data_IF_053246870247
#
_entry.id   IF_053246870247
#
_cell.length_a   1.000
_cell.length_b   1.000
_cell.length_c   1.000
_cell.angle_alpha   90.00
_cell.angle_beta   90.00
_cell.angle_gamma   90.00
#
_symmetry.space_group_name_H-M   'P 1'
#
loop_
_entity.id
_entity.type
_entity.pdbx_description
1 polymer ?
#
# COMPACT_ATOMS: atom_id res chain seq x y z
N UNK A 1 -29.71 36.02 -6.43
CA UNK A 1 -28.71 36.95 -7.27
C UNK A 1 -27.78 37.16 -5.78
N UNK A 2 -27.03 37.00 -5.61
CA UNK A 2 -26.00 37.74 -4.66
C UNK A 2 -25.51 37.55 -3.09
N UNK A 3 -24.37 37.09 -2.93
CA UNK A 3 -23.56 37.33 -3.57
C UNK A 3 -22.14 36.22 -2.81
N UNK A 4 -21.37 36.33 -3.48
CA UNK A 4 -19.70 35.32 -3.19
C UNK A 4 -19.33 35.69 -1.79
N UNK A 5 -19.33 34.82 -0.86
CA UNK A 5 -17.80 34.96 0.19
C UNK A 5 -16.48 33.88 -0.03
N UNK A 6 -15.31 34.69 -0.58
CA UNK A 6 -14.34 34.57 -0.47
C UNK A 6 -13.64 34.32 0.24
N UNK A 7 -12.73 33.16 1.03
CA UNK A 7 -11.52 33.39 1.44
C UNK A 7 -11.52 32.09 2.54
N UNK A 8 -11.39 31.10 2.35
CA UNK A 8 -10.69 30.25 3.63
C UNK A 8 -9.20 29.46 2.93
N UNK A 9 -8.48 30.16 2.86
CA UNK A 9 -6.99 29.78 1.89
C UNK A 9 -6.44 28.71 2.73
N UNK A 10 -6.52 27.21 2.50
CA UNK A 10 -5.59 26.37 2.49
C UNK A 10 -4.23 26.71 2.97
N UNK A 11 -3.49 26.71 4.03
CA UNK A 11 -2.59 27.19 4.44
C UNK A 11 -1.47 25.71 3.87
N UNK A 12 -0.89 25.84 2.74
CA UNK A 12 0.07 25.59 1.86
C UNK A 12 1.09 25.28 3.50
N UNK A 13 1.11 24.05 3.73
CA UNK A 13 2.50 23.17 4.80
C UNK A 13 3.14 22.86 4.34
N UNK A 14 4.19 23.93 3.95
CA UNK A 14 5.42 23.74 3.49
C UNK A 14 6.60 22.31 4.72
N UNK A 15 6.28 20.58 3.93
CA UNK A 15 6.88 19.92 4.51
C UNK A 15 8.06 20.20 4.73
N UNK A 16 8.06 19.99 6.15
CA UNK A 16 9.89 19.90 6.16
C UNK A 16 10.89 18.77 5.70
N UNK A 17 11.67 18.92 4.91
CA UNK A 17 12.68 17.87 4.24
C UNK A 17 12.59 16.89 5.16
N UNK A 18 11.87 15.77 5.06
CA UNK A 18 12.24 14.51 5.67
C UNK A 18 13.97 14.19 5.83
N UNK A 19 14.67 13.96 7.17
CA UNK A 19 15.93 13.84 6.93
C UNK A 19 15.86 12.57 6.24
N UNK A 20 17.03 12.43 5.15
CA UNK A 20 17.30 11.23 4.52
C UNK A 20 18.13 10.21 5.47
N UNK A 21 16.79 9.33 5.74
CA UNK A 21 16.55 8.31 6.60
C UNK A 21 17.60 6.94 5.50
N UNK A 22 19.14 7.16 5.38
CA UNK A 22 19.60 6.30 4.40
C UNK A 22 19.28 4.54 4.77
N UNK A 23 18.39 4.07 4.72
CA UNK A 23 18.04 2.34 5.25
C UNK A 23 18.24 1.41 4.63
N UNK A 24 19.56 1.00 4.33
CA UNK A 24 20.10 -0.02 2.90
C UNK A 24 19.05 -1.23 3.77
N UNK A 25 18.17 -1.71 3.04
CA UNK A 25 17.82 -2.99 2.97
C UNK A 25 18.68 -4.25 2.71
N UNK A 26 18.22 -5.51 3.62
CA UNK A 26 18.84 -6.98 3.69
C UNK A 26 18.68 -7.68 2.26
N UNK A 27 19.41 -8.14 1.26
CA UNK A 27 18.97 -8.98 0.35
C UNK A 27 17.84 -9.35 0.24
N UNK A 28 17.60 -10.09 1.38
CA UNK A 28 16.18 -11.01 1.85
C UNK A 28 14.94 -9.89 1.66
N UNK A 29 15.13 -8.10 2.33
CA UNK A 29 14.01 -7.65 2.42
C UNK A 29 13.67 -6.77 1.10
N UNK A 30 15.03 -7.01 0.24
CA UNK A 30 15.05 -6.67 -1.33
C UNK A 30 14.00 -7.40 -2.15
N UNK A 31 14.26 -8.92 -2.12
CA UNK A 31 13.39 -9.76 -2.63
C UNK A 31 12.00 -9.76 -2.10
N UNK A 32 12.17 -9.33 -1.10
CA UNK A 32 10.34 -9.49 -0.37
C UNK A 32 9.85 -8.46 -1.13
N UNK A 33 10.51 -7.16 -0.88
CA UNK A 33 10.22 -5.35 -1.80
C UNK A 33 9.59 -5.90 -2.86
N UNK A 34 10.69 -6.83 -3.61
CA UNK A 34 10.70 -6.81 -5.61
C UNK A 34 9.31 -7.67 -5.61
N UNK A 35 8.82 -9.00 -4.91
CA UNK A 35 7.83 -9.96 -4.59
C UNK A 35 6.63 -8.94 -4.65
N UNK A 36 6.73 -7.92 -3.66
CA UNK A 36 5.12 -7.14 -3.32
C UNK A 36 4.96 -6.01 -4.43
N UNK A 37 6.11 -5.84 -4.86
CA UNK A 37 5.86 -4.80 -5.84
C UNK A 37 5.31 -5.23 -7.16
N UNK A 38 5.90 -6.45 -7.26
CA UNK A 38 5.53 -7.44 -8.49
C UNK A 38 3.91 -7.34 -8.46
N UNK A 39 3.64 -7.93 -7.04
CA UNK A 39 2.37 -8.17 -7.36
C UNK A 39 1.45 -7.70 -7.47
N UNK A 40 1.41 -5.96 -6.43
CA UNK A 40 1.24 -4.85 -6.57
C UNK A 40 0.45 -4.32 -8.33
N UNK A 41 1.50 -4.29 -8.32
CA UNK A 41 1.57 -3.74 -10.02
C UNK A 41 0.92 -4.87 -10.75
N UNK A 42 1.43 -6.10 -10.99
CA UNK A 42 0.48 -7.06 -11.93
C UNK A 42 -1.08 -7.32 -11.74
N UNK A 43 -0.86 -7.58 -10.00
CA UNK A 43 -2.83 -8.42 -9.59
C UNK A 43 -3.19 -7.00 -9.09
N UNK A 44 -2.74 -6.70 -7.95
CA UNK A 44 -3.90 -5.48 -7.21
C UNK A 44 -4.00 -4.11 -8.50
N UNK A 45 -3.10 -3.48 -8.72
CA UNK A 45 -3.42 -2.18 -9.22
C UNK A 45 -4.51 -2.44 -10.52
N UNK A 46 -4.82 -3.35 -11.20
CA UNK A 46 -5.53 -3.37 -12.20
C UNK A 46 -6.99 -3.41 -11.88
N UNK A 47 -7.32 -4.15 -10.92
CA UNK A 47 -8.71 -4.19 -10.53
C UNK A 47 -9.41 -3.33 -9.10
N UNK A 48 -7.65 -2.54 -8.65
CA UNK A 48 -8.17 -1.26 -7.17
C UNK A 48 -9.54 -0.67 -7.74
N UNK A 49 -9.41 0.06 -8.61
CA UNK A 49 -10.45 0.74 -8.86
C UNK A 49 -11.97 0.47 -8.98
N UNK A 50 -12.04 -1.49 -9.52
CA UNK A 50 -13.35 -2.09 -9.15
C UNK A 50 -13.29 -2.12 -7.79
N UNK A 51 -12.72 -2.38 -6.77
CA UNK A 51 -13.04 -2.97 -5.67
C UNK A 51 -13.24 -1.37 -4.97
N UNK A 52 -12.72 -0.34 -4.86
CA UNK A 52 -12.87 0.64 -4.56
C UNK A 52 -14.76 1.18 -4.95
N UNK A 53 -14.95 0.76 -5.96
CA UNK A 53 -16.75 1.21 -6.45
C UNK A 53 -17.46 0.30 -6.01
N UNK A 54 -17.15 -0.76 -5.37
CA UNK A 54 -18.58 -1.91 -5.08
C UNK A 54 -18.48 -2.45 -3.66
N UNK A 55 -16.83 -1.89 -3.26
CA UNK A 55 -16.99 -2.22 -1.87
C UNK A 55 -16.96 -3.48 -1.58
N UNK A 56 -16.36 -4.74 -2.37
CA UNK A 56 -16.55 -6.14 -2.60
C UNK A 56 -15.18 -6.22 -1.59
N UNK A 57 -15.24 -7.23 -0.81
CA UNK A 57 -13.88 -7.78 -0.41
C UNK A 57 -13.05 -8.97 -1.65
N UNK A 58 -11.81 -8.28 -1.12
CA UNK A 58 -10.84 -8.93 -2.69
C UNK A 58 -10.34 -10.45 -2.41
N UNK A 59 -11.30 -11.31 -1.79
CA UNK A 59 -10.45 -12.60 -0.84
C UNK A 59 -9.98 -13.28 -2.09
N UNK A 60 -9.66 -13.19 -3.51
CA UNK A 60 -9.02 -14.01 -4.38
C UNK A 60 -7.58 -13.50 -4.27
N UNK A 61 -7.34 -11.97 -3.79
CA UNK A 61 -6.10 -11.27 -4.33
C UNK A 61 -5.64 -11.14 -2.28
N UNK A 62 -6.21 -11.42 -1.28
CA UNK A 62 -5.87 -12.07 0.28
C UNK A 62 -5.15 -13.38 -0.33
N UNK A 63 -5.99 -14.21 -0.82
CA UNK A 63 -5.43 -15.90 -0.54
C UNK A 63 -4.11 -15.71 -1.52
N UNK A 64 -4.01 -14.95 -2.91
CA UNK A 64 -3.19 -14.76 -3.50
C UNK A 64 -1.30 -14.20 -2.96
N UNK A 65 -1.64 -13.10 -1.74
CA UNK A 65 -0.84 -12.70 -0.96
C UNK A 65 -0.50 -14.23 -0.18
N UNK A 66 -1.06 -14.46 0.60
CA UNK A 66 -0.76 -15.45 1.36
C UNK A 66 0.29 -16.75 0.38
N UNK A 67 -0.24 -16.92 -0.70
CA UNK A 67 0.56 -17.97 -1.06
C UNK A 67 1.42 -17.42 -1.59
N UNK A 68 2.15 -16.38 -1.60
CA UNK A 68 2.99 -15.57 -1.69
C UNK A 68 4.04 -14.95 -0.80
N UNK A 69 3.09 -15.70 0.48
CA UNK A 69 4.24 -15.10 1.53
C UNK A 69 4.43 -13.81 2.17
N UNK A 70 3.39 -12.89 1.43
CA UNK A 70 3.46 -11.46 1.48
C UNK A 70 2.92 -11.38 3.10
N UNK A 71 1.80 -12.31 3.75
CA UNK A 71 1.27 -12.32 4.73
C UNK A 71 1.76 -12.75 6.14
N UNK A 72 1.40 -12.55 7.06
CA UNK A 72 1.96 -12.72 8.53
C UNK A 72 3.50 -13.47 8.78
N UNK A 73 4.04 -12.70 7.87
CA UNK A 73 6.25 -13.34 7.59
C UNK A 73 6.63 -13.11 9.19
N UNK A 74 5.90 -12.87 10.46
CA UNK A 74 6.18 -12.68 11.62
C UNK A 74 6.04 -13.92 12.44
N UNK A 75 5.37 -13.97 12.10
CA UNK A 75 4.21 -15.55 12.68
C UNK A 75 5.07 -16.58 12.84
N UNK A 76 5.30 -17.38 13.98
CA UNK A 76 6.39 -18.42 13.34
C UNK A 76 5.57 -20.12 12.81
N UNK A 77 6.21 -20.35 11.91
CA UNK A 77 5.83 -21.66 11.02
C UNK A 77 5.36 -22.45 12.41
N UNK A 78 5.53 -22.85 13.44
CA UNK A 78 4.30 -23.67 14.09
C UNK A 78 3.10 -23.43 14.30
N UNK A 79 2.78 -22.35 14.16
CA UNK A 79 1.58 -21.85 14.12
C UNK A 79 1.02 -21.52 13.36
N UNK A 80 1.25 -21.94 11.83
CA UNK A 80 0.36 -22.58 10.55
C UNK A 80 1.54 -22.33 9.59
N UNK A 81 0.48 -22.52 8.51
CA UNK A 81 0.91 -22.14 7.26
C UNK A 81 -0.07 -21.79 6.16
#
# INVERSE_FOLDING_TARGET
MLPMIAGHGWRSHSSKPAQNLHVELTDEQKEFQATARKFAVEEIMPVAAQYDKTGEYPFPLIKRAWELGLMNSHIPESCGK
#
